data_IF_686796704140
#
_entry.id   IF_686796704140
#
_cell.length_a   1.000
_cell.length_b   1.000
_cell.length_c   1.000
_cell.angle_alpha   90.00
_cell.angle_beta   90.00
_cell.angle_gamma   90.00
#
_symmetry.space_group_name_H-M   'P 1'
#
loop_
_entity.id
_entity.type
_entity.pdbx_description
1 polymer ?
#
# COMPACT_ATOMS: atom_id res chain seq x y z
N UNK A 1 29.11 36.36 -46.73
CA UNK A 1 30.12 36.19 -47.68
C UNK A 1 31.46 36.93 -48.35
N UNK A 2 32.03 37.49 -47.99
CA UNK A 2 33.33 37.92 -48.10
C UNK A 2 34.25 37.94 -47.65
N UNK A 3 34.34 37.41 -45.89
CA UNK A 3 35.69 37.65 -45.04
C UNK A 3 36.77 36.35 -45.31
N UNK A 4 35.77 35.35 -45.50
CA UNK A 4 36.97 34.26 -46.07
C UNK A 4 37.61 33.92 -46.82
N UNK A 5 37.66 35.16 -47.86
CA UNK A 5 38.17 35.15 -49.26
C UNK A 5 39.20 35.70 -48.94
N UNK A 6 39.47 36.75 -48.28
CA UNK A 6 40.51 37.94 -48.13
C UNK A 6 42.02 36.71 -46.91
N UNK A 7 40.92 36.57 -46.21
CA UNK A 7 42.20 35.54 -45.30
C UNK A 7 43.13 34.08 -46.17
N UNK A 8 42.54 33.67 -46.71
CA UNK A 8 42.96 32.63 -47.80
C UNK A 8 44.05 32.99 -48.64
N UNK A 9 44.14 34.50 -49.09
CA UNK A 9 44.80 35.10 -49.76
C UNK A 9 46.06 35.75 -49.67
N UNK A 10 45.52 36.08 -48.15
CA UNK A 10 46.79 36.71 -47.40
C UNK A 10 48.11 35.59 -46.59
N UNK A 11 47.50 34.24 -46.75
CA UNK A 11 47.60 33.18 -45.57
C UNK A 11 49.26 32.39 -46.91
N UNK A 12 48.00 33.01 -48.16
CA UNK A 12 48.85 32.03 -49.38
C UNK A 12 50.19 33.19 -49.70
N UNK A 13 50.30 34.15 -49.40
CA UNK A 13 51.09 35.37 -50.31
C UNK A 13 52.01 35.05 -49.15
N UNK A 14 52.19 35.24 -47.56
CA UNK A 14 52.76 34.92 -46.61
C UNK A 14 53.51 33.76 -46.79
N UNK A 15 53.10 32.68 -47.39
CA UNK A 15 53.44 31.30 -47.08
C UNK A 15 54.41 31.25 -48.66
N UNK A 16 54.06 31.75 -49.61
CA UNK A 16 54.70 32.18 -51.05
C UNK A 16 56.13 32.89 -51.03
N UNK A 17 56.01 34.07 -50.23
CA UNK A 17 57.20 34.57 -49.87
C UNK A 17 57.86 34.40 -49.07
N UNK A 18 57.65 33.43 -48.04
CA UNK A 18 58.43 33.13 -46.98
C UNK A 18 59.47 31.74 -47.67
N UNK A 19 58.54 31.60 -47.98
CA UNK A 19 59.24 29.57 -49.08
C UNK A 19 60.11 30.35 -49.88
N UNK A 20 60.08 31.60 -51.03
CA UNK A 20 60.90 32.19 -51.55
C UNK A 20 61.87 32.63 -50.61
N UNK A 21 61.78 33.41 -49.50
CA UNK A 21 62.81 33.89 -48.93
C UNK A 21 64.32 32.89 -48.07
N UNK A 22 63.58 31.69 -47.63
CA UNK A 22 64.23 30.57 -47.63
C UNK A 22 64.84 30.30 -48.20
N UNK A 23 64.40 29.69 -49.63
CA UNK A 23 65.21 29.34 -50.67
C UNK A 23 66.54 30.45 -51.60
N UNK A 24 65.98 31.40 -51.45
CA UNK A 24 67.36 32.89 -51.81
C UNK A 24 68.35 32.44 -51.04
N UNK A 25 68.23 32.33 -49.27
CA UNK A 25 69.00 32.13 -48.21
C UNK A 25 69.95 30.82 -48.72
N UNK A 26 69.21 29.48 -48.92
CA UNK A 26 70.23 28.46 -49.20
C UNK A 26 71.20 28.61 -50.35
N UNK A 27 70.55 29.25 -51.27
CA UNK A 27 71.67 29.49 -52.55
C UNK A 27 73.04 30.90 -52.54
N UNK A 28 72.08 31.55 -51.49
CA UNK A 28 73.74 32.58 -51.60
C UNK A 28 74.50 31.81 -50.31
N UNK A 29 73.97 30.63 -49.45
CA UNK A 29 75.24 30.09 -48.32
C UNK A 29 75.66 29.06 -49.56
N UNK A 30 75.33 28.68 -50.65
CA UNK A 30 76.02 27.87 -51.69
C UNK A 30 77.19 28.14 -52.62
N UNK A 31 76.67 29.33 -52.81
CA UNK A 31 77.70 30.17 -53.26
C UNK A 31 78.58 30.88 -52.77
N UNK A 32 78.55 30.65 -51.79
CA UNK A 32 79.95 31.25 -50.55
C UNK A 32 81.16 30.32 -50.54
N UNK A 33 80.84 29.23 -50.47
CA UNK A 33 82.03 27.41 -50.02
C UNK A 33 82.14 27.36 -52.04
N UNK A 34 82.00 27.75 -52.77
CA UNK A 34 82.75 27.34 -54.14
C UNK A 34 83.28 28.25 -54.54
N UNK A 35 83.54 29.03 -54.32
CA UNK A 35 84.46 30.65 -55.05
C UNK A 35 85.97 30.48 -54.24
N UNK A 36 86.01 30.04 -53.05
CA UNK A 36 86.97 29.88 -51.87
C UNK A 36 88.12 28.62 -52.74
N UNK A 37 87.69 27.61 -54.01
CA UNK A 37 88.71 26.56 -54.30
C UNK A 37 89.33 26.62 -55.44
N UNK A 38 89.22 28.25 -55.86
CA UNK A 38 89.52 28.77 -57.27
C UNK A 38 90.85 29.11 -57.31
N UNK A 39 91.15 29.86 -56.16
CA UNK A 39 92.53 31.16 -55.93
C UNK A 39 93.88 30.35 -55.33
N UNK A 40 94.02 29.24 -55.57
CA UNK A 40 95.19 28.03 -55.23
C UNK A 40 95.28 27.56 -56.91
N UNK A 41 95.02 27.80 -58.06
CA UNK A 41 95.17 27.05 -59.34
C UNK A 41 96.23 28.15 -60.09
N UNK A 42 96.43 29.22 -59.51
CA UNK A 42 97.39 30.14 -60.46
C UNK A 42 98.58 30.54 -59.93
N UNK A 43 99.22 30.13 -58.78
CA UNK A 43 100.07 30.23 -57.88
C UNK A 43 101.12 28.73 -58.48
N UNK A 44 100.21 27.88 -58.78
CA UNK A 44 101.24 26.43 -58.90
C UNK A 44 101.68 26.70 -60.68
N UNK A 45 101.50 27.53 -61.27
CA UNK A 45 102.18 27.61 -62.33
C UNK A 45 103.29 28.41 -62.82
N UNK A 46 103.79 29.09 -61.70
CA UNK A 46 104.91 29.87 -61.85
C UNK A 46 106.35 29.89 -60.94
N UNK A 47 106.01 28.46 -60.45
CA UNK A 47 106.88 27.55 -59.22
C UNK A 47 107.60 26.42 -60.06
N UNK A 48 107.70 26.33 -61.16
CA UNK A 48 107.67 25.21 -61.68
C UNK A 48 109.24 25.00 -61.99
N UNK A 49 109.75 26.16 -62.39
CA UNK A 49 111.10 26.31 -63.16
C UNK A 49 112.12 26.42 -62.70
N UNK A 50 112.33 26.25 -61.21
CA UNK A 50 114.03 26.30 -60.77
C UNK A 50 113.69 24.64 -60.00
N UNK A 51 114.75 24.02 -59.58
CA UNK A 51 115.65 23.29 -58.84
C UNK A 51 115.65 21.66 -59.05
N UNK A 52 115.59 21.73 -60.53
CA UNK A 52 116.27 20.25 -60.49
C UNK A 52 118.09 20.23 -59.77
N UNK A 53 118.09 19.80 -58.86
CA UNK A 53 119.39 19.41 -58.37
C UNK A 53 119.77 19.38 -57.15
N UNK A 54 119.35 18.45 -55.92
CA UNK A 54 120.05 18.09 -55.01
C UNK A 54 119.08 16.90 -53.95
N UNK A 55 119.19 15.84 -54.97
CA UNK A 55 118.56 14.33 -54.23
C UNK A 55 119.48 13.94 -53.24
N UNK A 56 118.92 14.18 -51.63
CA UNK A 56 119.85 13.49 -50.25
C UNK A 56 119.46 12.33 -50.31
N UNK A 57 120.19 11.17 -50.08
CA UNK A 57 119.64 10.12 -49.52
C UNK A 57 119.83 10.05 -48.05
N UNK A 58 119.25 10.01 -47.08
CA UNK A 58 120.03 9.48 -45.87
C UNK A 58 118.56 8.33 -45.25
N UNK A 59 119.89 8.20 -43.97
CA UNK A 59 119.28 6.79 -42.75
C UNK A 59 118.65 5.46 -43.61
N UNK A 60 120.07 4.87 -44.18
CA UNK A 60 119.59 3.72 -44.97
C UNK A 60 119.97 2.42 -43.95
N UNK A 61 118.76 1.98 -43.79
CA UNK A 61 118.56 0.59 -42.90
C UNK A 61 118.32 -0.75 -43.53
N UNK A 62 119.29 -1.57 -43.47
CA UNK A 62 119.20 -2.56 -44.06
C UNK A 62 119.06 -4.01 -43.15
N UNK A 63 117.89 -4.44 -43.30
CA UNK A 63 117.39 -5.34 -42.46
C UNK A 63 117.56 -6.71 -43.64
N UNK A 64 117.26 -8.26 -43.18
CA UNK A 64 116.79 -9.24 -43.99
C UNK A 64 115.89 -9.62 -45.01
N UNK A 65 114.80 -8.45 -44.70
CA UNK A 65 113.56 -8.37 -45.49
C UNK A 65 113.61 -7.74 -46.28
N UNK A 66 114.81 -6.79 -46.48
CA UNK A 66 114.70 -5.38 -47.44
C UNK A 66 115.09 -4.02 -46.77
N UNK A 67 115.59 -3.23 -47.72
CA UNK A 67 116.31 -2.37 -47.43
C UNK A 67 115.66 -0.57 -47.91
N UNK A 68 115.43 -0.18 -46.33
CA UNK A 68 114.69 1.09 -46.23
C UNK A 68 115.77 2.19 -46.41
N UNK A 69 115.39 3.42 -46.93
CA UNK A 69 116.14 4.51 -46.93
C UNK A 69 115.13 5.51 -47.29
N UNK A 70 115.27 6.84 -46.96
CA UNK A 70 114.39 7.96 -46.46
C UNK A 70 115.14 8.86 -47.92
N UNK A 71 114.48 9.04 -48.94
CA UNK A 71 114.83 10.21 -50.17
C UNK A 71 113.93 11.24 -49.98
N UNK A 72 115.60 12.41 -49.56
CA UNK A 72 114.24 14.04 -49.55
C UNK A 72 114.40 14.41 -50.53
N UNK A 73 113.59 15.07 -51.49
CA UNK A 73 113.80 15.64 -53.10
C UNK A 73 113.92 16.77 -52.91
N UNK A 74 113.33 18.00 -51.99
CA UNK A 74 113.42 19.07 -51.52
C UNK A 74 113.11 19.27 -50.09
N UNK A 75 113.95 20.11 -49.27
CA UNK A 75 113.61 20.88 -48.02
C UNK A 75 112.04 20.89 -47.67
N UNK A 76 111.09 20.75 -46.71
CA UNK A 76 109.81 21.79 -46.89
C UNK A 76 110.04 22.81 -46.57
N UNK A 77 109.50 23.43 -47.44
CA UNK A 77 108.97 24.50 -47.63
C UNK A 77 107.53 24.52 -46.28
N UNK A 78 107.25 25.12 -45.14
CA UNK A 78 106.30 24.87 -44.12
C UNK A 78 105.65 26.34 -44.18
N UNK A 79 104.44 26.04 -44.60
CA UNK A 79 102.90 26.63 -43.95
C UNK A 79 102.78 26.76 -42.41
N UNK A 80 102.63 27.82 -42.02
CA UNK A 80 102.07 27.59 -40.48
C UNK A 80 100.74 26.80 -40.59
N UNK A 81 100.35 25.48 -40.40
CA UNK A 81 99.52 25.01 -40.17
C UNK A 81 98.65 25.78 -39.10
N UNK A 82 97.08 25.91 -39.53
CA UNK A 82 96.18 26.29 -38.23
C UNK A 82 96.17 25.55 -36.76
N UNK A 83 96.44 25.71 -36.14
CA UNK A 83 96.92 25.31 -34.92
C UNK A 83 95.42 23.85 -34.92
N UNK A 84 96.27 22.43 -34.38
CA UNK A 84 94.89 21.56 -34.34
C UNK A 84 94.09 21.77 -33.20
N UNK A 85 92.69 20.73 -33.51
CA UNK A 85 92.07 20.92 -32.72
C UNK A 85 92.34 20.36 -30.93
N UNK A 86 92.04 21.22 -30.27
CA UNK A 86 93.20 20.21 -28.60
C UNK A 86 92.72 18.88 -28.93
N UNK A 87 93.71 18.21 -28.80
CA UNK A 87 93.66 16.73 -28.57
C UNK A 87 93.08 16.10 -27.62
N UNK A 88 91.80 15.79 -27.61
CA UNK A 88 91.05 15.62 -26.62
C UNK A 88 91.50 14.28 -25.63
N UNK A 89 91.95 14.58 -24.57
CA UNK A 89 93.01 13.21 -23.92
C UNK A 89 91.42 12.26 -23.31
N UNK A 90 91.79 11.02 -23.58
CA UNK A 90 90.82 9.86 -23.71
C UNK A 90 90.08 9.64 -22.46
N UNK A 91 89.89 10.65 -21.32
CA UNK A 91 88.63 10.90 -20.63
C UNK A 91 87.53 11.04 -21.03
N UNK A 92 86.66 11.13 -22.28
CA UNK A 92 85.83 11.78 -22.76
C UNK A 92 84.64 10.59 -22.63
N UNK A 93 84.56 9.60 -21.72
CA UNK A 93 83.53 8.21 -21.73
C UNK A 93 82.11 9.01 -20.95
N UNK A 94 82.64 9.82 -19.40
CA UNK A 94 81.47 10.52 -18.98
C UNK A 94 80.62 11.09 -19.93
N UNK A 95 80.56 12.13 -20.41
CA UNK A 95 80.31 12.82 -21.30
C UNK A 95 79.28 12.33 -22.56
N UNK A 96 79.74 11.02 -22.70
CA UNK A 96 79.31 10.07 -24.11
C UNK A 96 78.16 9.46 -23.24
N UNK A 97 78.46 8.99 -22.29
CA UNK A 97 77.33 8.23 -21.63
C UNK A 97 76.28 9.14 -21.03
N UNK A 98 76.61 10.12 -20.65
CA UNK A 98 75.45 10.90 -20.40
C UNK A 98 74.48 11.38 -21.48
N UNK A 99 75.27 11.74 -23.00
CA UNK A 99 74.58 12.03 -24.16
C UNK A 99 73.84 10.58 -24.32
N UNK A 100 73.88 9.66 -24.28
CA UNK A 100 73.20 8.62 -24.61
C UNK A 100 72.58 8.20 -23.61
N UNK A 101 72.40 8.14 -22.15
CA UNK A 101 71.38 8.34 -20.91
C UNK A 101 70.42 9.29 -21.62
N UNK A 102 70.72 10.72 -21.70
CA UNK A 102 69.96 11.47 -22.10
C UNK A 102 69.48 11.09 -23.42
N UNK A 103 69.55 10.63 -24.34
CA UNK A 103 68.30 10.11 -25.79
C UNK A 103 67.69 8.71 -25.36
N UNK A 104 68.40 7.90 -24.62
CA UNK A 104 67.62 6.83 -23.53
C UNK A 104 66.49 7.38 -23.09
N UNK A 105 66.69 7.99 -22.05
CA UNK A 105 65.19 9.34 -21.32
C UNK A 105 64.31 9.68 -22.27
N UNK A 106 65.01 10.69 -23.07
CA UNK A 106 63.87 10.94 -24.50
C UNK A 106 63.11 9.66 -25.25
N UNK A 107 63.74 8.79 -25.27
CA UNK A 107 63.44 7.66 -26.04
C UNK A 107 61.88 7.11 -24.91
N UNK A 108 62.27 6.73 -23.85
CA UNK A 108 61.65 6.34 -23.20
C UNK A 108 60.25 6.91 -22.79
N UNK A 109 60.67 8.30 -22.12
CA UNK A 109 59.73 9.35 -22.32
C UNK A 109 58.58 9.40 -22.94
N UNK A 110 59.05 9.83 -24.61
CA UNK A 110 58.09 9.30 -25.26
C UNK A 110 57.40 8.25 -25.72
N UNK A 111 57.94 6.84 -24.99
CA UNK A 111 57.26 5.91 -25.37
C UNK A 111 56.11 5.88 -24.14
N UNK A 112 56.34 6.68 -22.87
CA UNK A 112 55.62 6.55 -21.74
C UNK A 112 54.52 7.63 -22.49
N UNK A 113 54.68 8.51 -22.73
CA UNK A 113 53.79 9.26 -23.16
C UNK A 113 52.74 8.68 -24.23
N UNK A 114 52.95 7.45 -25.09
CA UNK A 114 52.47 6.94 -26.07
C UNK A 114 51.50 6.12 -25.34
N UNK A 115 52.00 5.11 -24.42
CA UNK A 115 51.32 4.52 -23.35
C UNK A 115 50.15 5.18 -22.86
N UNK A 116 50.41 6.37 -21.91
CA UNK A 116 49.27 6.94 -21.50
C UNK A 116 48.12 7.26 -22.43
N UNK A 117 48.60 7.80 -23.40
CA UNK A 117 47.72 8.30 -24.58
C UNK A 117 47.01 7.16 -25.05
N UNK A 118 47.36 6.08 -25.24
CA UNK A 118 46.56 4.87 -25.95
C UNK A 118 45.81 4.91 -24.53
N UNK A 119 46.31 4.60 -22.94
CA UNK A 119 45.51 3.82 -22.04
C UNK A 119 44.49 4.78 -22.01
N UNK A 120 44.42 6.38 -21.68
CA UNK A 120 43.21 7.42 -22.14
C UNK A 120 42.40 6.83 -23.18
N UNK A 121 43.06 6.52 -24.38
CA UNK A 121 41.97 6.30 -24.96
C UNK A 121 41.01 4.67 -25.10
N UNK A 122 41.55 4.10 -24.30
CA UNK A 122 41.33 2.72 -23.61
C UNK A 122 40.02 3.15 -22.76
N UNK A 123 40.47 4.14 -21.67
CA UNK A 123 39.41 4.57 -20.83
C UNK A 123 38.63 4.94 -21.06
N UNK A 124 38.63 5.86 -22.28
CA UNK A 124 37.45 6.52 -22.70
C UNK A 124 36.26 5.28 -23.45
N UNK A 125 36.99 4.49 -23.79
CA UNK A 125 35.90 3.27 -24.88
C UNK A 125 35.30 2.41 -23.65
N UNK A 126 36.10 2.25 -22.41
CA UNK A 126 35.43 1.73 -21.46
C UNK A 126 34.66 2.30 -20.71
N UNK A 127 34.67 3.82 -20.40
CA UNK A 127 33.49 4.65 -20.12
C UNK A 127 32.60 4.57 -20.71
N UNK A 128 32.38 4.87 -22.14
CA UNK A 128 31.56 5.09 -23.34
C UNK A 128 30.95 3.47 -23.28
N UNK A 129 31.47 2.55 -23.05
CA UNK A 129 30.79 0.61 -22.94
C UNK A 129 29.89 1.24 -21.71
N UNK A 130 30.24 1.20 -20.67
CA UNK A 130 29.64 1.45 -19.16
C UNK A 130 28.36 2.13 -19.47
N UNK A 131 28.55 3.46 -19.73
CA UNK A 131 27.68 4.06 -19.91
C UNK A 131 26.49 3.75 -20.96
N UNK A 132 26.84 3.07 -22.21
CA UNK A 132 25.41 2.63 -22.52
C UNK A 132 24.74 1.60 -21.66
N UNK A 133 25.74 0.26 -21.23
CA UNK A 133 25.49 -0.73 -20.56
C UNK A 133 24.32 -0.10 -19.34
N UNK A 134 25.09 0.97 -18.62
CA UNK A 134 23.87 1.63 -17.76
C UNK A 134 22.37 2.28 -18.37
N UNK A 135 22.26 2.76 -19.54
CA UNK A 135 21.32 3.53 -19.71
C UNK A 135 20.35 2.30 -20.58
N UNK A 136 21.13 1.40 -21.18
CA UNK A 136 20.32 0.43 -21.71
C UNK A 136 19.44 -0.61 -20.15
N UNK A 137 20.46 -0.62 -19.18
CA UNK A 137 19.89 -1.50 -17.89
C UNK A 137 18.68 -0.63 -16.85
N UNK A 138 19.15 0.58 -17.15
CA UNK A 138 17.58 1.90 -16.33
C UNK A 138 16.39 1.20 -17.50
N UNK A 139 16.69 1.47 -19.08
CA UNK A 139 15.50 1.70 -19.28
C UNK A 139 15.05 0.52 -19.68
N UNK A 140 15.64 -0.48 -19.47
CA UNK A 140 14.81 -1.93 -19.33
C UNK A 140 13.94 -1.94 -18.19
N UNK A 141 14.31 -1.79 -16.90
CA UNK A 141 14.20 -0.95 -15.23
C UNK A 141 13.15 -0.54 -15.31
N UNK A 142 12.61 0.63 -16.22
CA UNK A 142 12.16 1.46 -16.18
C UNK A 142 10.52 1.17 -16.85
N UNK A 143 10.99 0.74 -18.15
CA UNK A 143 9.85 -0.07 -18.97
C UNK A 143 9.51 -1.10 -18.42
N UNK A 144 10.24 -2.51 -17.42
CA UNK A 144 9.32 -3.42 -16.43
C UNK A 144 8.91 -2.38 -15.44
N UNK A 145 9.14 -1.51 -14.42
CA UNK A 145 8.32 -1.14 -13.64
C UNK A 145 7.29 -0.76 -14.14
N UNK A 146 7.61 0.39 -15.39
CA UNK A 146 5.90 1.03 -16.36
C UNK A 146 4.69 -0.40 -16.25
N UNK A 147 5.37 -1.13 -16.96
CA UNK A 147 4.38 -2.29 -17.15
C UNK A 147 3.56 -2.82 -16.04
N UNK A 148 4.67 -3.12 -15.00
CA UNK A 148 4.44 -4.14 -13.86
C UNK A 148 3.35 -2.87 -12.87
N UNK A 149 3.59 -1.67 -12.86
CA UNK A 149 2.40 -0.67 -12.62
C UNK A 149 1.26 -0.69 -12.96
N UNK A 150 1.11 -0.86 -14.27
CA UNK A 150 0.11 -0.86 -15.35
C UNK A 150 -0.69 -1.76 -15.08
N UNK A 151 -0.64 -2.86 -15.29
CA UNK A 151 -0.75 -4.51 -14.80
C UNK A 151 -1.47 -4.41 -13.23
N UNK A 152 -1.00 -3.85 -11.82
CA UNK A 152 -1.62 -3.80 -10.74
C UNK A 152 -2.77 -2.89 -10.71
N UNK A 153 -2.23 -1.62 -11.41
CA UNK A 153 -3.01 -0.43 -11.87
C UNK A 153 -4.80 -1.17 -12.36
N UNK A 154 -4.54 -1.48 -12.99
CA UNK A 154 -5.61 -2.40 -13.73
C UNK A 154 -6.38 -3.50 -12.70
N UNK A 155 -5.50 -4.30 -12.24
CA UNK A 155 -6.22 -5.42 -11.12
C UNK A 155 -6.55 -4.67 -10.42
N UNK A 156 -5.84 -3.83 -9.70
CA UNK A 156 -6.72 -3.28 -8.23
C UNK A 156 -8.09 -2.21 -8.82
N UNK A 157 -8.63 -1.78 -10.03
CA UNK A 157 -9.31 -0.89 -10.38
C UNK A 157 -10.44 -2.09 -10.47
N UNK A 158 -10.34 -3.29 -11.35
CA UNK A 158 -10.79 -4.58 -11.79
C UNK A 158 -11.24 -4.83 -10.36
N UNK A 159 -10.29 -5.31 -9.35
CA UNK A 159 -10.80 -5.59 -8.42
C UNK A 159 -12.05 -4.88 -7.16
N UNK A 160 -11.66 -3.16 -7.47
CA UNK A 160 -12.19 -2.43 -6.63
C UNK A 160 -13.74 -2.29 -7.48
N UNK A 161 -13.70 -2.20 -8.63
CA UNK A 161 -14.69 -2.30 -9.29
C UNK A 161 -15.73 -3.99 -8.90
N UNK A 162 -15.17 -4.84 -8.74
CA UNK A 162 -15.86 -6.23 -8.24
C UNK A 162 -16.70 -5.99 -6.87
N UNK A 163 -15.28 -5.53 -5.79
CA UNK A 163 -16.14 -5.53 -4.72
C UNK A 163 -17.13 -4.56 -3.95
N UNK A 164 -17.19 -3.15 -5.08
CA UNK A 164 -18.38 -2.13 -5.18
C UNK A 164 -19.60 -3.10 -5.83
N UNK A 165 -19.53 -3.88 -6.73
CA UNK A 165 -20.54 -4.80 -7.31
C UNK A 165 -21.06 -5.72 -6.06
N UNK A 166 -20.01 -6.32 -5.51
CA UNK A 166 -20.88 -7.60 -4.29
C UNK A 166 -21.46 -6.51 -3.24
N UNK A 167 -20.37 -5.47 -2.57
CA UNK A 167 -21.65 -4.65 -1.51
C UNK A 167 -22.58 -4.24 -1.67
N UNK A 168 -22.96 -3.71 -3.03
CA UNK A 168 -24.54 -3.22 -3.48
C UNK A 168 -25.13 -4.39 -3.50
N UNK A 169 -24.76 -5.85 -3.71
CA UNK A 169 -25.62 -6.88 -4.12
C UNK A 169 -26.11 -7.23 -2.02
N UNK A 170 -25.06 -7.64 -1.43
CA UNK A 170 -24.78 -7.56 -0.32
C UNK A 170 -26.04 -6.73 0.55
N UNK A 171 -25.82 -5.36 0.67
CA UNK A 171 -26.62 -3.89 0.80
C UNK A 171 -28.56 -4.34 0.03
N UNK A 172 -28.07 -4.81 -1.02
CA UNK A 172 -29.87 -5.15 -1.49
C UNK A 172 -30.43 -6.40 -1.03
N UNK A 173 -29.65 -7.66 -0.26
CA UNK A 173 -29.83 -8.83 0.15
C UNK A 173 -30.75 -8.14 1.63
N UNK A 174 -29.39 -7.58 2.45
CA UNK A 174 -29.87 -7.01 3.69
C UNK A 174 -31.50 -6.34 3.69
N UNK A 175 -31.60 -5.32 3.10
CA UNK A 175 -32.53 -4.59 2.94
C UNK A 175 -34.11 -5.46 2.38
N UNK A 176 -33.49 -6.28 1.64
CA UNK A 176 -35.04 -7.76 1.58
C UNK A 176 -34.87 -8.08 2.56
N UNK A 177 -34.08 -8.74 3.26
CA UNK A 177 -34.05 -9.38 4.56
C UNK A 177 -35.03 -8.80 5.59
N UNK A 178 -34.30 -7.69 5.99
CA UNK A 178 -35.35 -6.55 6.74
C UNK A 178 -36.66 -6.28 6.09
N UNK A 179 -37.08 -5.88 5.20
CA UNK A 179 -38.53 -5.87 4.53
C UNK A 179 -39.38 -6.93 4.96
N UNK A 180 -38.56 -8.59 4.74
CA UNK A 180 -39.26 -9.28 4.81
C UNK A 180 -39.27 -9.53 6.31
N UNK A 181 -38.74 -9.40 7.51
CA UNK A 181 -38.85 -9.57 8.54
C UNK A 181 -39.66 -8.90 9.45
N UNK A 182 -39.80 -7.12 8.73
CA UNK A 182 -40.62 -6.22 8.93
C UNK A 182 -42.57 -6.97 8.68
N UNK A 183 -42.64 -7.22 7.64
CA UNK A 183 -43.74 -7.94 7.30
C UNK A 183 -44.10 -9.05 7.66
N UNK A 184 -43.29 -10.07 8.71
CA UNK A 184 -43.22 -11.31 9.40
C UNK A 184 -43.95 -10.48 10.68
N UNK A 185 -43.32 -9.74 10.99
CA UNK A 185 -43.45 -9.13 12.36
C UNK A 185 -45.04 -8.46 12.16
N UNK A 186 -45.19 -7.63 11.56
CA UNK A 186 -46.55 -6.81 11.05
C UNK A 186 -47.82 -7.75 11.33
N UNK A 187 -47.30 -8.93 10.15
CA UNK A 187 -48.38 -9.80 10.14
C UNK A 187 -48.67 -10.62 11.74
N UNK A 188 -47.60 -11.05 12.25
CA UNK A 188 -48.10 -11.36 13.47
C UNK A 188 -48.65 -10.54 14.74
N UNK A 189 -48.12 -9.42 14.58
CA UNK A 189 -48.65 -8.21 15.70
C UNK A 189 -50.26 -8.04 15.43
N UNK A 190 -50.47 -8.08 14.45
CA UNK A 190 -52.10 -8.22 13.49
C UNK A 190 -52.90 -9.42 14.13
N UNK A 191 -52.20 -10.81 13.71
CA UNK A 191 -52.81 -11.86 14.45
C UNK A 191 -52.78 -11.48 16.10
N UNK A 192 -51.94 -11.46 16.60
CA UNK A 192 -52.08 -11.35 18.12
C UNK A 192 -53.02 -9.96 18.42
N UNK A 193 -53.49 -8.93 17.35
CA UNK A 193 -54.02 -7.89 18.01
C UNK A 193 -55.89 -8.84 17.45
N UNK A 194 -55.82 -9.22 16.44
CA UNK A 194 -57.34 -10.25 16.37
C UNK A 194 -57.43 -10.97 17.45
N UNK A 195 -56.57 -12.04 18.00
CA UNK A 195 -56.79 -12.98 18.66
C UNK A 195 -57.35 -12.26 20.06
N UNK A 196 -56.29 -11.65 20.52
CA UNK A 196 -57.04 -10.56 21.94
C UNK A 196 -58.41 -10.03 21.57
N UNK A 197 -58.71 -9.30 20.84
CA UNK A 197 -60.09 -8.78 20.69
C UNK A 197 -61.00 -9.93 20.00
N UNK A 198 -60.99 -11.15 20.20
CA UNK A 198 -61.89 -12.25 19.92
C UNK A 198 -61.84 -12.96 21.11
N UNK A 199 -60.79 -13.00 22.22
CA UNK A 199 -60.66 -13.38 23.69
C UNK A 199 -61.54 -12.93 24.46
N UNK A 200 -61.33 -11.13 24.07
CA UNK A 200 -62.11 -10.15 24.79
C UNK A 200 -63.68 -10.32 24.96
N UNK A 201 -64.15 -10.42 23.54
CA UNK A 201 -65.52 -10.37 23.15
C UNK A 201 -66.04 -11.41 23.41
N UNK A 202 -65.11 -12.56 23.77
CA UNK A 202 -65.86 -13.75 24.21
C UNK A 202 -66.09 -13.74 25.60
N UNK A 203 -64.98 -13.66 26.34
CA UNK A 203 -65.44 -13.03 27.88
C UNK A 203 -66.41 -12.17 28.13
N UNK A 204 -66.56 -11.13 27.59
CA UNK A 204 -67.69 -10.48 27.27
C UNK A 204 -68.90 -10.84 27.28
N UNK A 205 -69.30 -11.53 26.07
CA UNK A 205 -70.45 -12.51 26.26
C UNK A 205 -71.15 -13.30 27.03
N UNK A 206 -69.96 -14.10 27.54
CA UNK A 206 -69.54 -15.06 28.63
C UNK A 206 -70.22 -14.82 29.81
N UNK A 207 -69.36 -13.35 30.50
CA UNK A 207 -70.09 -12.70 31.39
C UNK A 207 -70.78 -12.15 31.18
N UNK A 208 -71.95 -11.31 30.56
CA UNK A 208 -73.15 -10.88 29.86
C UNK A 208 -74.01 -12.27 30.53
N UNK A 209 -73.85 -13.25 29.91
CA UNK A 209 -74.81 -14.71 29.59
C UNK A 209 -75.18 -14.93 31.35
N UNK A 210 -73.39 -14.90 31.96
CA UNK A 210 -73.71 -15.60 33.41
C UNK A 210 -74.62 -14.41 34.16
N UNK A 211 -74.25 -12.95 33.96
CA UNK A 211 -75.19 -11.77 34.75
C UNK A 211 -76.72 -12.33 34.33
N UNK A 212 -76.94 -12.67 33.26
CA UNK A 212 -78.39 -12.74 32.83
C UNK A 212 -79.04 -14.42 33.75
N UNK A 213 -78.32 -15.11 33.59
CA UNK A 213 -78.29 -16.56 34.24
C UNK A 213 -78.69 -16.38 36.06
N UNK A 214 -77.50 -15.57 36.13
CA UNK A 214 -77.74 -15.11 37.67
C UNK A 214 -78.91 -14.30 38.19
N UNK A 215 -79.57 -13.61 37.38
CA UNK A 215 -80.37 -12.94 38.01
C UNK A 215 -81.54 -13.53 37.40
N UNK A 216 -82.00 -14.44 36.72
CA UNK A 216 -83.34 -15.55 36.48
C UNK A 216 -83.15 -16.07 37.80
N UNK A 217 -81.89 -16.90 38.12
CA UNK A 217 -81.86 -17.74 39.14
C UNK A 217 -82.12 -17.12 40.78
N UNK A 218 -81.78 -15.62 40.53
CA UNK A 218 -82.12 -14.92 41.83
C UNK A 218 -83.66 -14.87 41.99
N UNK A 219 -84.45 -14.43 40.52
CA UNK A 219 -85.76 -14.74 40.49
C UNK A 219 -86.14 -15.82 40.88
N UNK A 220 -86.38 -16.89 40.70
CA UNK A 220 -86.53 -17.93 40.89
C UNK A 220 -86.64 -18.49 42.28
N UNK A 221 -85.43 -17.96 42.97
CA UNK A 221 -85.28 -18.06 44.37
C UNK A 221 -86.26 -17.32 45.45
N UNK A 222 -86.46 -15.90 44.89
CA UNK A 222 -87.54 -15.10 45.14
C UNK A 222 -88.66 -15.30 44.88
N UNK A 223 -89.17 -16.19 43.87
CA UNK A 223 -90.39 -16.65 43.78
C UNK A 223 -90.57 -18.11 44.83
N UNK A 224 -89.71 -19.17 45.10
CA UNK A 224 -89.27 -20.03 45.63
C UNK A 224 -89.68 -19.50 47.49
N UNK A 225 -89.17 -18.14 48.03
CA UNK A 225 -89.20 -17.75 48.93
C UNK A 225 -90.45 -17.23 49.09
N UNK A 226 -91.05 -16.69 48.40
CA UNK A 226 -92.38 -15.83 47.94
C UNK A 226 -93.55 -17.30 48.53
N UNK A 227 -93.66 -18.46 47.81
CA UNK A 227 -94.32 -19.41 47.85
C UNK A 227 -94.28 -20.23 49.32
N UNK A 228 -93.01 -20.43 49.67
CA UNK A 228 -92.96 -20.75 51.03
C UNK A 228 -93.75 -20.04 52.12
N UNK A 229 -93.38 -18.72 52.00
CA UNK A 229 -93.92 -17.60 52.59
C UNK A 229 -95.85 -17.60 53.06
N UNK A 230 -96.18 -17.78 51.46
CA UNK A 230 -97.67 -18.09 51.34
C UNK A 230 -97.94 -19.31 52.32
N UNK A 231 -97.33 -20.43 51.23
CA UNK A 231 -97.61 -21.65 52.74
C UNK A 231 -97.30 -22.04 53.84
N UNK A 232 -96.64 -21.44 54.49
CA UNK A 232 -96.33 -21.10 55.99
C UNK A 232 -97.28 -20.20 56.63
N UNK A 233 -97.85 -19.17 55.61
CA UNK A 233 -99.41 -18.49 56.34
C UNK A 233 -100.84 -19.42 56.51
N UNK A 234 -100.53 -19.90 55.01
CA UNK A 234 -101.70 -20.96 55.12
C UNK A 234 -101.88 -22.15 55.93
N UNK A 235 -100.14 -22.67 56.42
CA UNK A 235 -100.70 -23.54 57.33
C UNK A 235 -101.03 -23.14 58.65
N UNK A 236 -100.12 -21.43 59.02
CA UNK A 236 -100.81 -20.60 60.46
C UNK A 236 -102.60 -20.80 60.66
N UNK A 237 -102.95 -20.42 59.09
CA UNK A 237 -104.43 -20.22 59.22
C UNK A 237 -105.16 -21.07 59.55
N UNK A 238 -104.92 -22.27 58.61
CA UNK A 238 -105.15 -24.06 58.86
C UNK A 238 -105.01 -24.54 60.33
N UNK A 239 -104.18 -23.99 60.99
CA UNK A 239 -103.80 -24.33 63.03
C UNK A 239 -105.06 -23.35 63.95
N UNK A 240 -105.25 -21.88 63.24
CA UNK A 240 -105.81 -21.18 64.15
C UNK A 240 -107.67 -21.78 63.68
N UNK A 241 -108.33 -22.35 62.60
CA UNK A 241 -108.67 -22.72 62.33
C UNK A 241 -109.45 -24.02 63.22
N UNK A 242 -108.32 -24.71 63.03
CA UNK A 242 -108.34 -25.76 63.89
C UNK A 242 -108.62 -25.82 65.01
N UNK A 243 -107.77 -24.81 65.71
CA UNK A 243 -107.70 -24.42 67.36
C UNK A 243 -109.39 -23.81 67.94
N UNK A 244 -109.83 -23.30 67.01
CA UNK A 244 -110.97 -22.43 66.91
C UNK A 244 -112.15 -23.47 67.13
N UNK A 245 -112.10 -24.56 65.82
CA UNK A 245 -112.81 -25.63 66.10
C UNK A 245 -113.13 -26.48 67.43
N UNK A 246 -111.50 -27.03 68.17
CA UNK A 246 -111.92 -27.55 69.22
C UNK A 246 -112.31 -26.93 70.27
N UNK A 247 -111.55 -25.48 70.56
CA UNK A 247 -112.22 -24.79 71.47
C UNK A 247 -113.58 -24.64 71.62
N UNK A 248 -114.23 -23.99 70.47
CA UNK A 248 -116.12 -24.64 70.18
C UNK A 248 -116.50 -25.74 70.58
N UNK A 249 -115.68 -26.64 70.11
CA UNK A 249 -115.82 -28.57 70.59
C UNK A 249 -116.00 -28.63 71.93
N UNK A 250 -114.71 -28.31 72.83
CA UNK A 250 -114.90 -28.52 74.41
C UNK A 250 -115.67 -27.64 75.20
N UNK A 251 -115.97 -26.35 74.50
CA UNK A 251 -117.27 -25.53 75.13
C UNK A 251 -118.28 -26.22 75.03
N UNK A 252 -119.14 -26.72 73.94
CA UNK A 252 -120.09 -27.55 73.69
C UNK A 252 -120.37 -28.89 74.76
N UNK A 253 -119.27 -29.02 75.06
CA UNK A 253 -118.94 -30.46 75.63
C UNK A 253 -118.94 -30.19 76.89
N UNK A 254 -118.20 -28.94 77.29
CA UNK A 254 -118.52 -28.36 78.54
C UNK A 254 -120.15 -28.06 79.34
N UNK A 255 -120.53 -27.41 78.46
CA UNK A 255 -122.15 -26.84 78.41
C UNK A 255 -122.89 -27.93 78.76
N UNK A 256 -122.51 -29.42 77.99
CA UNK A 256 -123.58 -30.61 77.91
C UNK A 256 -123.03 -31.19 79.32
N UNK A 257 -121.97 -31.58 80.03
CA UNK A 257 -121.55 -31.77 80.92
C UNK A 257 -122.03 -30.87 82.14
N UNK A 258 -122.21 -29.75 82.16
CA UNK A 258 -122.70 -28.79 83.02
C UNK A 258 -123.82 -29.24 83.05
N UNK A 259 -125.32 -29.28 81.74
CA UNK A 259 -125.87 -29.63 81.83
C UNK A 259 -126.71 -30.67 82.44
N UNK A 260 -126.06 -31.98 82.68
CA UNK A 260 -125.95 -33.10 82.84
C UNK A 260 -125.43 -33.23 84.71
N UNK A 261 -124.47 -32.15 84.73
CA UNK A 261 -124.69 -32.22 86.09
C UNK A 261 -125.60 -31.47 86.87
N UNK A 262 -126.27 -30.57 86.61
CA UNK A 262 -127.48 -29.70 86.95
C UNK A 262 -128.59 -30.76 87.05
N UNK A 263 -128.75 -31.42 86.19
CA UNK A 263 -130.07 -32.33 86.13
C UNK A 263 -129.72 -33.17 87.01
N UNK A 264 -128.33 -33.95 87.26
CA UNK A 264 -128.12 -34.80 88.48
C UNK A 264 -128.30 -33.83 89.79
N UNK A 265 -128.08 -32.89 90.12
CA UNK A 265 -128.30 -32.24 91.29
C UNK A 265 -129.61 -32.07 91.51
N UNK A 266 -130.20 -31.73 90.82
CA UNK A 266 -132.13 -31.42 90.86
C UNK A 266 -132.07 -32.27 90.75
N UNK A 267 -132.13 -33.74 90.12
CA UNK A 267 -132.68 -34.77 90.88
C UNK A 267 -132.05 -35.42 92.30
N UNK A 268 -130.65 -35.42 92.60
CA UNK A 268 -130.38 -35.39 94.30
C UNK A 268 -131.16 -34.81 95.08
N UNK A 269 -131.65 -32.89 94.82
CA UNK A 269 -132.41 -32.41 95.86
C UNK A 269 -133.93 -32.64 95.82
N UNK A 270 -134.39 -33.30 94.67
CA UNK A 270 -135.52 -34.18 94.50
C UNK A 270 -135.57 -35.34 95.51
N UNK A 271 -134.81 -36.10 95.08
CA UNK A 271 -134.77 -37.26 96.30
C UNK A 271 -134.28 -36.73 97.65
N UNK A 272 -133.61 -36.22 97.95
CA UNK A 272 -133.18 -35.61 99.39
C UNK A 272 -134.69 -34.46 99.84
N UNK A 273 -135.46 -33.91 99.46
CA UNK A 273 -136.43 -33.56 99.46
C UNK A 273 -137.79 -34.78 99.71
N UNK A 274 -137.42 -35.59 98.83
CA UNK A 274 -138.10 -37.07 99.16
C UNK A 274 -137.76 -37.65 100.58
N UNK A 275 -136.33 -37.59 101.07
CA UNK A 275 -136.10 -37.86 102.37
C UNK A 275 -136.70 -36.93 103.68
N UNK A 276 -136.63 -35.54 103.42
CA UNK A 276 -136.86 -35.00 104.37
C UNK A 276 -138.36 -34.95 104.58
N UNK A 277 -139.12 -35.25 103.40
CA UNK A 277 -140.86 -34.83 103.68
C UNK A 277 -141.30 -36.68 104.45
N UNK A 278 -140.09 -37.52 104.05
CA UNK A 278 -140.64 -39.00 104.60
C UNK A 278 -140.10 -38.88 106.47
N UNK A 279 -138.88 -37.93 106.69
CA UNK A 279 -138.67 -37.55 107.42
C UNK A 279 -139.29 -36.55 108.81
N UNK A 280 -139.60 -35.95 107.86
CA UNK A 280 -140.96 -34.48 108.76
C UNK A 280 -142.35 -34.75 108.40
N UNK A 281 -142.45 -35.65 107.78
CA UNK A 281 -144.36 -35.90 107.54
C UNK A 281 -145.13 -37.02 108.22
N UNK A 282 -144.10 -37.69 109.83
CA UNK A 282 -144.49 -38.03 110.73
C UNK A 282 -144.27 -37.27 111.82
N UNK A 283 -145.58 -36.50 111.69
CA UNK A 283 -145.32 -35.85 113.35
C UNK A 283 -146.68 -34.75 112.80
#
# INVERSE_FOLDING_TARGET
MNESRWFITIVTRIFTTLRMAIMNLISCLCDSIRVNQLHQHLNNRFMFIKLYSTTEIRCQEKSKGGLCYEVILAEPTVPKRAPSPPQTSPTQQVPIEDKLRAAEERRLSLEAHKLAALAAKLSKIEEASRKKDELSAAFIATTRESLDAKMNNTEEKREAHIAELKNKLKEHLESVEKTRLSLEQQTQEVRCAVEEKLKSAAAQRDENIKRMLDRLKEHEEQVARVRQGISERVQQLESQIQDKLDQAHERRQNIEREQKEKLRNHTLVLVFMGFLLDCFGNY
#
